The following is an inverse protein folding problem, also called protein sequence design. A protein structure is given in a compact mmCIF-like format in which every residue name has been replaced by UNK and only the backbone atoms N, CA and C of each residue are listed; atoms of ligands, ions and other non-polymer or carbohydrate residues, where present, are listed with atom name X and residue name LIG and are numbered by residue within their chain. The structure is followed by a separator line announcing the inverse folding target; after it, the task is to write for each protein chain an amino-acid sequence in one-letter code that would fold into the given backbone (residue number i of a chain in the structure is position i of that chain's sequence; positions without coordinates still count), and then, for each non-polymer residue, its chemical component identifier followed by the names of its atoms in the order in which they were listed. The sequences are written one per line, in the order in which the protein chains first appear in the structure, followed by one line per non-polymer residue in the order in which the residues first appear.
data_IF_261654442789
#
_entry.id   IF_261654442789
#
_cell.length_a   1.000
_cell.length_b   1.000
_cell.length_c   1.000
_cell.angle_alpha   90.00
_cell.angle_beta   90.00
_cell.angle_gamma   90.00
#
_symmetry.space_group_name_H-M   'P 1'
#
loop_
_entity.id
_entity.type
_entity.pdbx_description
1 polymer ?
#
# COMPACT_ATOMS: atom_id res chain seq x y z
N UNK A 1 25.55 33.27 -51.09
CA UNK A 1 25.96 32.22 -51.95
C UNK A 1 25.61 31.07 -51.33
N UNK A 2 24.35 30.56 -52.18
CA UNK A 2 24.08 29.68 -52.86
C UNK A 2 24.99 28.59 -53.30
N UNK A 3 24.28 27.55 -52.59
CA UNK A 3 23.39 26.40 -53.82
C UNK A 3 22.91 25.24 -52.99
N UNK A 4 21.46 25.41 -53.46
CA UNK A 4 20.47 24.71 -54.64
C UNK A 4 20.96 23.05 -54.82
N UNK A 5 19.84 22.47 -53.76
CA UNK A 5 18.80 21.71 -54.73
C UNK A 5 19.28 20.33 -55.10
N UNK A 6 18.83 18.81 -54.62
CA UNK A 6 17.83 17.85 -56.02
C UNK A 6 17.14 17.11 -55.21
N UNK A 7 15.89 17.27 -55.52
CA UNK A 7 14.90 16.17 -55.56
C UNK A 7 15.28 14.97 -57.01
N UNK A 8 14.79 13.99 -55.83
CA UNK A 8 14.91 12.41 -57.23
C UNK A 8 13.79 12.13 -56.53
N UNK A 9 12.60 11.96 -57.53
CA UNK A 9 11.43 11.20 -57.43
C UNK A 9 11.79 10.03 -58.34
N UNK A 10 11.67 8.67 -57.79
CA UNK A 10 11.70 7.57 -58.55
C UNK A 10 10.30 6.64 -58.00
N UNK A 11 9.32 6.64 -59.52
CA UNK A 11 7.89 6.04 -59.49
C UNK A 11 8.20 5.18 -60.14
N UNK A 12 7.36 3.81 -59.24
CA UNK A 12 6.41 2.80 -59.80
C UNK A 12 6.94 1.67 -59.71
N UNK A 13 6.38 0.48 -59.74
CA UNK A 13 5.25 -0.14 -60.67
C UNK A 13 4.46 -1.67 -59.68
N UNK A 14 3.60 -1.41 -59.93
CA UNK A 14 2.77 -2.37 -59.17
C UNK A 14 2.62 -3.96 -59.83
N UNK A 15 2.90 -5.11 -59.46
CA UNK A 15 2.27 -5.87 -59.91
C UNK A 15 1.58 -6.89 -58.82
N UNK A 16 0.18 -6.86 -59.26
CA UNK A 16 -0.81 -7.65 -58.69
C UNK A 16 -0.92 -9.42 -59.10
N UNK A 17 -0.51 -10.38 -58.31
CA UNK A 17 -0.82 -11.64 -58.61
C UNK A 17 -1.90 -12.34 -57.74
N UNK A 18 -2.91 -12.74 -58.02
CA UNK A 18 -3.73 -12.83 -57.36
C UNK A 18 -3.85 -15.24 -57.67
N UNK A 19 -3.59 -15.72 -56.62
CA UNK A 19 -3.49 -16.69 -56.75
C UNK A 19 -4.64 -17.43 -56.01
N UNK A 20 -5.38 -18.16 -56.72
CA UNK A 20 -6.90 -19.07 -56.55
C UNK A 20 -6.43 -20.31 -55.57
N UNK A 21 -7.19 -20.51 -54.57
CA UNK A 21 -7.45 -21.90 -53.70
C UNK A 21 -8.41 -22.74 -54.41
N UNK A 22 -8.21 -23.76 -54.32
CA UNK A 22 -8.98 -25.43 -54.75
C UNK A 22 -9.47 -26.04 -53.05
N UNK A 23 -10.58 -25.80 -53.05
CA UNK A 23 -11.14 -26.88 -51.91
C UNK A 23 -11.12 -28.21 -52.40
N UNK A 24 -10.48 -29.25 -51.44
CA UNK A 24 -10.72 -30.45 -51.80
C UNK A 24 -11.62 -30.75 -50.22
N UNK A 25 -12.97 -31.31 -50.36
CA UNK A 25 -13.53 -31.96 -48.99
C UNK A 25 -12.77 -33.63 -49.38
N UNK A 26 -12.42 -33.92 -48.31
CA UNK A 26 -12.37 -35.85 -48.43
C UNK A 26 -13.10 -35.93 -46.46
N UNK A 27 -14.10 -36.33 -46.43
CA UNK A 27 -14.86 -37.13 -45.37
C UNK A 27 -14.06 -38.52 -44.82
N UNK A 28 -14.03 -38.32 -43.26
CA UNK A 28 -13.75 -39.97 -43.27
C UNK A 28 -13.01 -40.01 -41.83
N UNK A 29 -13.30 -40.69 -40.56
CA UNK A 29 -13.11 -41.69 -39.79
C UNK A 29 -13.09 -40.68 -38.40
N UNK A 30 -14.10 -40.99 -37.41
CA UNK A 30 -13.90 -40.45 -36.15
C UNK A 30 -12.96 -40.69 -35.22
N UNK A 31 -11.89 -39.70 -34.34
CA UNK A 31 -11.68 -40.81 -32.79
C UNK A 31 -12.37 -39.15 -32.10
N UNK A 32 -12.66 -39.78 -31.27
CA UNK A 32 -13.38 -38.97 -30.29
C UNK A 32 -11.87 -38.23 -29.23
N UNK A 33 -11.94 -36.98 -29.18
CA UNK A 33 -10.33 -36.70 -27.85
C UNK A 33 -11.04 -37.11 -26.83
N UNK A 34 -10.36 -37.60 -26.24
CA UNK A 34 -10.45 -37.98 -24.61
C UNK A 34 -10.83 -36.44 -24.21
N UNK A 35 -11.72 -36.53 -23.94
CA UNK A 35 -12.04 -34.99 -22.25
C UNK A 35 -11.26 -35.25 -21.39
N UNK A 36 -10.23 -35.98 -20.90
CA UNK A 36 -9.36 -36.06 -19.74
C UNK A 36 -9.34 -34.17 -19.08
N UNK A 37 -11.10 -34.43 -18.29
CA UNK A 37 -10.77 -33.20 -17.55
C UNK A 37 -10.11 -32.71 -16.47
N UNK A 38 -9.29 -32.14 -16.50
CA UNK A 38 -8.31 -31.38 -15.52
C UNK A 38 -9.32 -30.51 -14.94
N UNK A 39 -9.82 -30.89 -13.69
CA UNK A 39 -10.56 -29.96 -12.89
C UNK A 39 -9.54 -29.00 -12.40
N UNK A 40 -9.14 -28.54 -13.12
CA UNK A 40 -8.45 -27.09 -12.88
C UNK A 40 -9.43 -26.12 -12.34
N UNK A 41 -8.91 -25.64 -10.97
CA UNK A 41 -9.78 -24.85 -10.19
C UNK A 41 -10.15 -23.21 -11.24
N UNK A 42 -11.23 -22.66 -11.34
CA UNK A 42 -11.31 -21.71 -12.00
C UNK A 42 -10.67 -20.63 -11.49
N UNK A 43 -9.67 -19.75 -11.86
CA UNK A 43 -9.25 -18.63 -11.70
C UNK A 43 -7.57 -18.40 -11.87
N UNK A 44 -7.03 -19.50 -12.58
CA UNK A 44 -5.51 -19.96 -12.65
C UNK A 44 -5.55 -20.03 -14.49
N UNK A 45 -5.73 -19.02 -15.24
CA UNK A 45 -5.70 -18.98 -16.77
C UNK A 45 -4.75 -19.09 -17.12
N UNK A 46 -3.40 -18.79 -16.39
CA UNK A 46 -1.54 -18.97 -17.09
C UNK A 46 -1.20 -20.57 -16.59
N UNK A 47 0.10 -19.55 -17.24
CA UNK A 47 1.03 -21.14 -17.40
C UNK A 47 2.07 -21.09 -16.10
N UNK A 48 2.70 -22.05 -15.63
CA UNK A 48 3.79 -22.66 -14.98
C UNK A 48 4.79 -21.68 -15.26
N UNK A 49 5.30 -20.78 -14.62
CA UNK A 49 7.09 -20.50 -15.35
C UNK A 49 8.04 -21.56 -14.98
N UNK A 50 9.12 -21.36 -14.74
CA UNK A 50 10.10 -22.29 -14.72
C UNK A 50 10.86 -21.77 -13.33
N UNK A 51 10.60 -20.87 -12.79
CA UNK A 51 10.94 -20.48 -10.98
C UNK A 51 9.67 -19.65 -11.12
N UNK A 52 9.44 -19.75 -9.55
CA UNK A 52 8.68 -18.57 -8.80
C UNK A 52 9.41 -17.18 -8.18
N UNK A 53 9.97 -16.47 -9.24
CA UNK A 53 10.41 -15.16 -9.31
C UNK A 53 9.56 -14.08 -8.50
N UNK A 54 10.13 -13.69 -7.42
CA UNK A 54 9.37 -12.56 -6.43
C UNK A 54 10.39 -11.23 -6.67
N UNK A 55 9.89 -10.46 -7.09
CA UNK A 55 10.63 -9.11 -6.98
C UNK A 55 9.72 -8.11 -5.86
N UNK A 56 10.63 -7.86 -4.81
CA UNK A 56 9.87 -7.01 -3.25
C UNK A 56 11.12 -5.65 -3.77
N UNK A 57 10.57 -4.36 -2.76
CA UNK A 57 11.31 -3.38 -2.57
C UNK A 57 12.50 -3.46 -1.65
N UNK A 58 13.45 -3.06 -2.54
CA UNK A 58 14.98 -3.34 -1.01
C UNK A 58 14.75 -2.27 0.19
N UNK A 59 13.31 -2.00 0.31
CA UNK A 59 13.52 -0.97 1.62
C UNK A 59 12.81 -2.44 2.54
N UNK A 60 12.06 -3.22 2.21
CA UNK A 60 11.21 -4.08 3.02
C UNK A 60 11.71 -5.59 2.85
N UNK A 61 13.10 -5.87 3.70
CA UNK A 61 13.46 -6.78 3.68
C UNK A 61 13.14 -8.19 4.14
N UNK A 62 12.40 -8.08 5.22
CA UNK A 62 11.34 -8.73 6.27
C UNK A 62 10.49 -9.52 5.25
N UNK A 63 9.88 -9.20 3.73
CA UNK A 63 8.94 -9.99 3.11
C UNK A 63 9.80 -10.84 2.50
N UNK A 64 10.94 -10.55 1.68
CA UNK A 64 11.92 -11.75 0.96
C UNK A 64 12.34 -12.55 2.03
N UNK A 65 12.77 -12.23 3.36
CA UNK A 65 13.35 -13.26 4.52
C UNK A 65 12.02 -13.26 4.78
N UNK A 66 10.82 -13.97 5.04
CA UNK A 66 9.85 -14.63 5.58
C UNK A 66 9.57 -15.52 4.55
N UNK A 67 9.38 -14.83 3.20
CA UNK A 67 9.38 -15.85 1.75
C UNK A 67 10.50 -17.20 1.73
N UNK A 68 11.68 -16.70 1.69
CA UNK A 68 12.90 -17.04 2.18
C UNK A 68 12.65 -18.49 3.17
N UNK A 69 12.13 -18.51 4.44
CA UNK A 69 12.26 -19.23 5.46
C UNK A 69 10.61 -19.90 5.33
N UNK A 70 9.80 -19.36 4.78
CA UNK A 70 8.73 -20.62 4.15
C UNK A 70 9.27 -21.91 2.57
N UNK A 71 9.82 -20.97 1.96
CA UNK A 71 10.68 -21.96 1.20
C UNK A 71 11.72 -23.06 1.84
N UNK A 72 12.42 -23.07 2.48
CA UNK A 72 13.20 -23.64 3.25
C UNK A 72 12.39 -24.46 4.77
N UNK A 73 10.67 -24.32 4.74
CA UNK A 73 10.46 -24.85 5.43
C UNK A 73 8.99 -25.17 5.16
N UNK A 74 7.66 -24.16 5.78
CA UNK A 74 6.17 -25.11 5.19
C UNK A 74 5.90 -24.95 3.82
N UNK A 75 6.66 -24.13 2.94
CA UNK A 75 6.34 -24.30 1.64
C UNK A 75 7.26 -24.82 1.14
N UNK A 76 8.25 -26.18 1.59
CA UNK A 76 9.76 -26.38 0.71
C UNK A 76 8.76 -27.34 -0.38
N UNK A 77 7.99 -27.64 -0.05
CA UNK A 77 7.14 -28.81 -1.44
C UNK A 77 6.96 -28.04 -2.76
N UNK A 78 6.41 -27.02 -2.12
CA UNK A 78 6.36 -26.22 -3.59
C UNK A 78 7.66 -25.37 -4.06
N UNK A 79 8.40 -24.73 -3.32
CA UNK A 79 9.97 -24.46 -3.47
C UNK A 79 10.57 -25.74 -4.35
N UNK A 80 10.78 -27.07 -3.82
CA UNK A 80 10.79 -28.26 -4.85
C UNK A 80 10.41 -28.03 -6.42
N UNK A 81 8.87 -28.18 -5.92
CA UNK A 81 8.34 -28.26 -7.61
C UNK A 81 8.14 -27.00 -8.15
N UNK A 82 8.70 -25.43 -7.66
CA UNK A 82 8.83 -24.48 -8.41
C UNK A 82 9.59 -23.54 -7.69
N UNK A 83 11.06 -22.95 -7.98
CA UNK A 83 12.20 -22.31 -7.05
C UNK A 83 12.34 -21.26 -7.09
N UNK A 84 12.28 -21.13 -5.72
CA UNK A 84 11.90 -19.69 -5.35
C UNK A 84 13.25 -18.49 -5.90
N UNK A 85 12.87 -18.02 -6.23
CA UNK A 85 14.50 -16.63 -7.09
C UNK A 85 13.57 -15.20 -6.60
N UNK A 86 14.35 -14.08 -5.79
CA UNK A 86 14.46 -13.31 -5.58
C UNK A 86 14.83 -12.26 -6.77
N UNK A 87 14.44 -10.85 -6.74
CA UNK A 87 14.64 -10.00 -7.44
C UNK A 87 14.62 -8.72 -6.68
N UNK A 88 15.03 -7.42 -7.00
CA UNK A 88 14.92 -6.17 -5.72
C UNK A 88 14.91 -4.76 -6.73
N UNK A 89 14.15 -4.29 -6.30
CA UNK A 89 13.98 -2.67 -6.95
C UNK A 89 13.97 -1.69 -5.83
N UNK A 90 14.44 -0.71 -5.65
CA UNK A 90 14.38 0.70 -4.77
C UNK A 90 12.85 1.14 -5.14
N UNK A 91 12.52 1.09 -3.71
CA UNK A 91 10.97 1.53 -3.59
C UNK A 91 10.27 3.14 -5.06
N UNK A 92 11.02 4.28 -4.96
CA UNK A 92 11.13 4.98 -5.79
C UNK A 92 10.71 4.83 -6.91
N UNK A 93 11.82 3.08 -7.71
CA UNK A 93 11.72 3.18 -9.02
C UNK A 93 10.75 1.89 -9.09
N UNK A 94 9.91 1.32 -8.19
CA UNK A 94 9.05 0.49 -8.39
C UNK A 94 7.71 1.32 -9.42
N UNK A 95 7.20 1.62 -10.40
CA UNK A 95 6.47 2.25 -11.22
C UNK A 95 7.18 1.98 -12.09
N UNK A 96 8.18 2.48 -12.13
CA UNK A 96 8.62 2.89 -13.71
C UNK A 96 9.50 1.49 -14.30
N UNK A 97 9.61 0.90 -13.29
CA UNK A 97 10.79 -1.15 -13.55
C UNK A 97 9.79 -1.69 -13.99
N UNK A 98 8.74 -1.97 -13.20
CA UNK A 98 7.42 -2.89 -13.27
C UNK A 98 6.80 -2.38 -14.97
N UNK A 99 6.46 -1.11 -14.92
CA UNK A 99 5.46 -0.64 -16.61
C UNK A 99 6.46 -1.33 -17.42
N UNK A 100 8.01 -0.94 -17.47
CA UNK A 100 8.71 -1.15 -18.44
C UNK A 100 9.09 -3.19 -18.71
N UNK A 101 9.01 -3.71 -17.41
CA UNK A 101 9.16 -5.27 -17.74
C UNK A 101 7.65 -5.26 -18.31
N UNK A 102 6.13 -5.03 -17.84
CA UNK A 102 5.32 -5.40 -18.01
C UNK A 102 5.36 -5.12 -19.78
N UNK A 103 5.48 -3.70 -20.25
CA UNK A 103 6.06 -3.52 -21.53
C UNK A 103 6.82 -4.64 -22.21
N UNK A 104 7.47 -5.54 -21.83
CA UNK A 104 8.32 -6.45 -22.65
C UNK A 104 7.72 -7.63 -22.47
N UNK A 105 6.91 -7.88 -21.45
CA UNK A 105 6.16 -9.16 -21.56
C UNK A 105 7.22 -10.10 -20.31
N UNK A 106 7.83 -9.16 -19.55
CA UNK A 106 8.88 -9.67 -18.67
C UNK A 106 8.53 -9.32 -17.09
N UNK A 107 7.37 -9.19 -17.10
CA UNK A 107 6.69 -9.32 -15.36
C UNK A 107 7.28 -10.44 -14.83
N UNK A 108 7.94 -10.34 -13.16
CA UNK A 108 8.38 -11.42 -12.38
C UNK A 108 6.75 -12.30 -12.42
N UNK A 109 6.68 -13.42 -12.06
CA UNK A 109 5.36 -14.19 -11.19
C UNK A 109 4.94 -13.72 -10.20
N UNK A 110 5.45 -12.91 -9.52
CA UNK A 110 5.29 -12.57 -8.17
C UNK A 110 6.17 -10.91 -7.83
N UNK A 111 5.13 -10.04 -7.75
CA UNK A 111 6.18 -8.29 -7.95
C UNK A 111 4.93 -7.90 -7.22
N UNK A 112 5.97 -6.76 -6.56
CA UNK A 112 5.69 -5.39 -6.07
C UNK A 112 5.03 -4.40 -7.49
N UNK A 113 4.25 -3.75 -6.93
CA UNK A 113 3.51 -2.51 -7.70
C UNK A 113 3.17 -1.30 -7.27
N UNK A 114 2.90 -0.17 -8.42
CA UNK A 114 2.01 0.88 -7.62
C UNK A 114 0.97 0.75 -7.75
N UNK A 115 0.42 1.22 -6.74
CA UNK A 115 -1.73 0.90 -6.65
C UNK A 115 -1.85 1.49 -7.99
N UNK A 116 -1.96 2.48 -7.96
CA UNK A 116 -2.63 3.00 -9.10
C UNK A 116 -2.15 2.04 -10.71
N UNK A 117 -1.74 1.17 -11.01
CA UNK A 117 -0.98 0.57 -12.11
C UNK A 117 -2.24 -1.13 -11.84
N UNK A 118 -2.56 -0.98 -10.87
CA UNK A 118 -3.20 -2.29 -10.41
C UNK A 118 -5.01 -2.02 -10.26
N UNK A 119 -5.01 -0.44 -9.80
CA UNK A 119 -6.80 -0.39 -9.86
C UNK A 119 -7.51 -1.20 -11.17
N UNK A 120 -8.45 -0.80 -11.23
CA UNK A 120 -9.36 -1.03 -12.22
C UNK A 120 -9.02 -0.36 -13.68
N UNK A 121 -9.25 0.91 -13.74
CA UNK A 121 -8.56 1.92 -14.80
C UNK A 121 -7.27 1.63 -14.90
N UNK A 122 -6.10 1.21 -14.09
CA UNK A 122 -4.77 1.13 -14.14
C UNK A 122 -4.17 -0.06 -15.20
N UNK A 123 -3.06 0.77 -15.90
CA UNK A 123 -2.61 -0.12 -17.15
C UNK A 123 -1.89 -1.72 -16.51
N UNK A 124 -1.96 -2.16 -15.30
CA UNK A 124 -1.66 -3.40 -15.82
C UNK A 124 -2.94 -4.15 -15.48
N UNK A 125 -3.49 -4.00 -14.64
CA UNK A 125 -5.22 -4.38 -14.82
C UNK A 125 -5.91 -4.34 -15.97
N UNK A 126 -6.13 -3.03 -16.51
CA UNK A 126 -6.34 -3.19 -18.21
C UNK A 126 -5.51 -4.03 -18.86
N UNK A 127 -4.35 -4.14 -19.17
CA UNK A 127 -3.67 -5.10 -19.84
C UNK A 127 -4.23 -6.34 -19.65
N UNK A 128 -4.98 -7.09 -18.49
CA UNK A 128 -4.69 -8.34 -17.87
C UNK A 128 -3.96 -8.80 -17.54
N UNK A 129 -2.77 -8.10 -16.91
CA UNK A 129 -1.62 -8.87 -16.45
C UNK A 129 -1.88 -8.97 -14.95
N UNK A 130 -3.31 -8.86 -13.83
CA UNK A 130 -3.14 -8.94 -12.75
C UNK A 130 -4.08 -10.08 -12.39
N UNK A 131 -3.32 -11.52 -11.67
CA UNK A 131 -4.25 -12.82 -11.38
C UNK A 131 -5.51 -12.29 -10.59
N UNK A 132 -6.09 -12.97 -10.51
CA UNK A 132 -7.68 -13.16 -9.39
C UNK A 132 -7.09 -14.21 -8.42
N UNK A 133 -6.67 -13.31 -7.39
CA UNK A 133 -6.40 -14.31 -6.25
C UNK A 133 -6.85 -15.14 -5.27
N UNK A 134 -8.37 -14.26 -5.38
CA UNK A 134 -9.71 -14.81 -4.87
C UNK A 134 -10.49 -16.07 -5.54
N UNK A 135 -10.39 -15.66 -6.62
CA UNK A 135 -10.77 -17.23 -7.25
C UNK A 135 -9.64 -18.06 -7.53
N UNK A 136 -8.46 -18.06 -7.11
CA UNK A 136 -7.37 -19.18 -6.88
C UNK A 136 -7.36 -19.65 -5.87
N UNK A 137 -7.41 -18.90 -4.68
CA UNK A 137 -7.56 -19.46 -3.61
C UNK A 137 -8.91 -20.15 -3.15
N UNK A 138 -10.09 -19.65 -3.34
CA UNK A 138 -11.12 -20.14 -3.08
C UNK A 138 -11.34 -21.80 -3.99
N UNK A 139 -10.61 -21.65 -5.39
CA UNK A 139 -10.72 -23.06 -6.01
C UNK A 139 -9.24 -23.75 -5.61
N UNK A 140 -8.96 -23.58 -4.70
CA UNK A 140 -7.54 -24.45 -3.86
C UNK A 140 -8.33 -24.86 -2.03
N UNK A 141 -9.64 -24.39 -2.13
CA UNK A 141 -9.72 -24.53 -0.83
C UNK A 141 -9.36 -23.68 0.43
N UNK A 142 -7.77 -22.89 0.04
CA UNK A 142 -7.22 -21.84 0.71
C UNK A 142 -7.71 -20.81 1.74
N UNK A 143 -8.87 -20.02 0.13
CA UNK A 143 -9.54 -18.63 0.77
C UNK A 143 -9.83 -18.19 2.17
N UNK A 144 -10.20 -19.14 3.25
CA UNK A 144 -10.99 -19.07 4.50
C UNK A 144 -8.99 -18.42 4.79
N UNK A 145 -8.33 -18.59 4.70
CA UNK A 145 -7.05 -18.17 5.58
C UNK A 145 -6.96 -16.46 5.22
N UNK A 146 -7.42 -16.09 4.33
CA UNK A 146 -7.71 -14.59 4.42
C UNK A 146 -8.10 -14.07 5.21
N UNK A 147 -7.98 -12.83 5.74
CA UNK A 147 -8.48 -12.33 6.54
C UNK A 147 -9.60 -11.42 6.18
N UNK A 148 -11.06 -11.17 6.43
CA UNK A 148 -12.36 -10.40 6.06
C UNK A 148 -12.12 -9.42 5.93
N UNK A 149 -11.44 -8.28 6.65
CA UNK A 149 -11.00 -7.26 7.00
C UNK A 149 -9.94 -6.59 5.75
N UNK A 150 -9.01 -7.66 6.00
CA UNK A 150 -7.94 -7.37 4.33
C UNK A 150 -8.29 -7.54 3.18
N UNK A 151 -9.35 -8.79 3.26
CA UNK A 151 -9.89 -8.85 1.96
C UNK A 151 -10.55 -7.86 1.69
N UNK A 152 -11.48 -7.13 2.23
CA UNK A 152 -12.70 -6.08 1.93
C UNK A 152 -11.36 -4.63 1.92
N UNK A 153 -10.85 -4.70 2.27
CA UNK A 153 -9.32 -3.26 2.01
C UNK A 153 -8.78 -3.48 0.65
N UNK A 154 -8.18 -4.38 0.20
CA UNK A 154 -8.23 -4.93 -1.09
C UNK A 154 -8.98 -4.94 -1.80
N UNK A 155 -9.92 -5.50 -2.12
CA UNK A 155 -11.38 -5.39 -2.93
C UNK A 155 -11.62 -3.20 -3.23
N UNK A 156 -11.60 -3.12 -2.09
CA UNK A 156 -12.46 -1.14 -2.03
C UNK A 156 -11.74 -0.74 -2.73
N UNK A 157 -9.56 -0.69 -2.50
CA UNK A 157 -8.50 -0.56 -3.36
C UNK A 157 -8.51 -0.39 -4.52
N UNK A 158 -8.87 -1.76 -5.03
CA UNK A 158 -8.46 -2.02 -6.15
C UNK A 158 -9.37 -3.04 -7.14
N UNK A 159 -10.75 -2.89 -6.96
CA UNK A 159 -12.00 -3.34 -7.58
C UNK A 159 -12.01 -5.27 -7.58
N UNK A 160 -11.09 -5.82 -7.13
CA UNK A 160 -10.90 -7.03 -6.77
C UNK A 160 -9.97 -7.62 -5.76
N UNK A 161 -9.94 -8.74 -5.45
CA UNK A 161 -8.42 -9.47 -4.97
C UNK A 161 -7.42 -9.61 -5.65
N UNK A 162 -6.67 -8.43 -5.85
CA UNK A 162 -5.79 -8.27 -6.52
C UNK A 162 -3.94 -8.07 -6.22
N UNK A 163 -4.01 -7.76 -4.83
CA UNK A 163 -2.96 -8.18 -4.19
C UNK A 163 -2.90 -8.63 -3.02
N UNK A 164 -1.93 -9.96 -2.56
CA UNK A 164 -1.51 -10.53 -1.18
C UNK A 164 -1.50 -9.63 -0.04
N UNK A 165 -2.02 -9.75 0.84
CA UNK A 165 -2.14 -9.06 1.95
C UNK A 165 -1.05 -9.18 3.18
N UNK A 166 0.51 -9.32 2.51
CA UNK A 166 1.44 -10.01 3.33
C UNK A 166 1.38 -8.57 5.06
N UNK A 167 0.48 -7.34 4.82
CA UNK A 167 0.66 -6.78 5.76
C UNK A 167 -0.65 -6.44 5.97
N UNK A 168 -1.20 -5.98 7.00
CA UNK A 168 -2.77 -5.46 7.19
C UNK A 168 -2.27 -4.35 8.20
N UNK A 169 -2.10 -3.25 7.88
CA UNK A 169 -1.89 -2.12 8.90
C UNK A 169 -3.30 -1.23 9.08
N UNK A 170 -2.98 -0.38 10.14
CA UNK A 170 -4.00 0.59 11.08
C UNK A 170 -2.55 1.54 11.18
N UNK A 171 -3.15 2.84 11.23
CA UNK A 171 -2.25 3.95 11.29
C UNK A 171 -3.04 5.03 12.43
N UNK A 172 -2.49 5.54 13.49
CA UNK A 172 -2.32 5.81 14.29
C UNK A 172 -1.35 6.97 15.27
N UNK A 173 -1.24 7.47 16.09
CA UNK A 173 -0.46 8.17 16.50
C UNK A 173 0.19 7.14 17.67
N UNK A 174 1.50 6.56 17.87
CA UNK A 174 2.80 6.03 18.19
C UNK A 174 3.09 7.68 19.58
N UNK A 175 3.21 7.34 20.92
CA UNK A 175 3.26 7.93 21.42
C UNK A 175 4.33 7.32 22.66
N UNK A 176 5.21 8.24 23.30
CA UNK A 176 6.21 7.54 24.15
C UNK A 176 5.30 8.45 25.91
N UNK A 177 5.25 6.90 26.15
CA UNK A 177 4.47 6.99 27.65
C UNK A 177 4.85 7.81 28.57
N UNK A 178 6.24 7.84 29.09
CA UNK A 178 6.88 8.51 30.05
C UNK A 178 6.71 10.08 29.85
N UNK A 179 7.25 10.37 28.41
CA UNK A 179 7.30 11.98 28.15
C UNK A 179 5.62 12.56 28.44
N UNK A 180 4.85 12.10 28.17
CA UNK A 180 3.10 12.21 27.87
C UNK A 180 3.11 12.46 29.93
N UNK A 181 3.36 11.49 30.57
CA UNK A 181 3.10 11.51 31.92
C UNK A 181 3.70 12.58 32.68
N UNK A 182 4.94 13.03 32.56
CA UNK A 182 6.21 13.76 32.76
C UNK A 182 5.46 15.27 32.42
N UNK A 183 4.56 14.91 31.54
CA UNK A 183 4.37 16.60 31.37
C UNK A 183 2.51 16.75 31.75
N UNK A 184 1.94 15.87 32.06
CA UNK A 184 0.82 15.82 32.62
C UNK A 184 0.15 15.47 31.74
N UNK A 185 0.27 14.90 30.67
CA UNK A 185 -0.55 14.82 29.57
C UNK A 185 -1.17 13.25 29.45
N UNK A 186 -2.66 13.70 29.48
CA UNK A 186 -3.26 11.95 28.98
C UNK A 186 -3.42 11.90 27.41
N UNK A 187 -3.97 10.22 26.56
CA UNK A 187 -4.34 10.67 25.58
C UNK A 187 -5.06 11.45 24.48
N UNK A 188 -4.78 12.51 24.24
CA UNK A 188 -5.51 13.18 23.47
C UNK A 188 -6.85 12.44 22.83
N UNK A 189 -8.24 12.82 23.13
CA UNK A 189 -9.37 12.53 22.35
C UNK A 189 -9.95 13.36 20.98
N UNK A 190 -9.56 14.46 21.34
CA UNK A 190 -9.74 15.54 19.80
C UNK A 190 -8.89 16.33 19.50
N UNK A 191 -8.89 16.17 18.30
CA UNK A 191 -8.04 17.14 17.79
C UNK A 191 -7.65 18.99 18.80
N UNK A 192 -8.22 19.54 19.19
CA UNK A 192 -7.94 20.57 19.62
C UNK A 192 -7.26 19.90 21.17
N UNK A 193 -7.78 18.56 21.91
CA UNK A 193 -6.43 18.09 22.65
C UNK A 193 -5.28 17.84 22.59
N UNK A 194 -5.15 17.37 21.30
CA UNK A 194 -3.79 16.86 20.68
C UNK A 194 -3.06 18.05 20.47
N UNK A 195 -3.61 19.42 19.70
CA UNK A 195 -2.88 20.98 19.89
C UNK A 195 -2.58 21.51 21.02
N UNK A 196 -3.57 20.99 22.34
CA UNK A 196 -2.83 21.56 23.39
C UNK A 196 -1.87 20.85 24.13
N UNK A 197 -1.93 19.55 24.13
CA UNK A 197 -0.94 18.56 24.08
C UNK A 197 0.34 19.45 23.61
N UNK A 198 0.65 19.18 21.86
CA UNK A 198 1.64 19.70 21.40
C UNK A 198 2.21 21.47 21.79
N UNK A 199 1.06 22.26 22.54
CA UNK A 199 1.43 23.37 23.16
C UNK A 199 2.38 23.00 24.47
N UNK A 200 2.18 22.09 25.23
CA UNK A 200 2.67 22.21 26.55
C UNK A 200 4.01 21.04 26.44
N UNK A 201 3.95 20.12 25.09
CA UNK A 201 5.35 19.64 25.02
C UNK A 201 6.30 20.50 24.64
N UNK A 202 5.65 21.77 23.45
CA UNK A 202 6.59 22.75 23.04
C UNK A 202 7.07 23.59 24.01
N UNK A 203 6.25 24.23 25.43
CA UNK A 203 7.04 25.14 26.11
C UNK A 203 8.05 24.02 27.25
N UNK A 204 7.56 22.77 27.31
CA UNK A 204 8.53 22.07 28.21
C UNK A 204 9.96 22.13 27.24
N UNK A 205 10.14 22.54 25.98
CA UNK A 205 11.37 21.93 25.04
C UNK A 205 11.39 20.67 24.43
N UNK A 206 10.19 20.13 24.51
CA UNK A 206 10.13 18.63 23.84
C UNK A 206 9.49 18.65 22.37
N UNK A 207 9.95 18.26 21.42
CA UNK A 207 9.46 18.11 20.11
C UNK A 207 8.19 17.04 20.29
N UNK A 208 6.67 17.81 19.98
CA UNK A 208 5.70 17.20 20.02
C UNK A 208 5.52 16.01 19.34
N UNK A 209 5.76 16.61 17.64
CA UNK A 209 5.71 15.24 16.86
C UNK A 209 6.66 15.18 16.11
N UNK A 210 7.01 14.24 15.43
CA UNK A 210 8.11 13.74 14.35
C UNK A 210 7.45 13.76 13.16
N UNK A 211 7.79 13.88 11.88
CA UNK A 211 7.01 13.50 10.79
C UNK A 211 8.50 13.34 9.84
N UNK A 212 8.19 12.48 8.63
CA UNK A 212 8.98 12.90 7.68
C UNK A 212 8.83 13.52 6.65
N UNK A 213 9.07 14.81 6.62
CA UNK A 213 8.26 15.85 5.45
C UNK A 213 9.08 16.07 4.43
N UNK A 214 10.40 15.01 3.94
CA UNK A 214 10.75 15.11 2.78
C UNK A 214 10.23 13.79 1.93
N UNK A 215 9.30 13.01 2.62
CA UNK A 215 8.27 12.02 2.10
C UNK A 215 6.95 12.35 1.62
N UNK A 216 6.48 13.57 2.33
CA UNK A 216 5.19 14.06 2.25
C UNK A 216 4.09 13.07 2.64
N UNK A 217 4.15 11.86 2.47
CA UNK A 217 3.07 11.00 2.37
C UNK A 217 2.61 10.87 4.05
N UNK A 218 3.31 10.79 4.81
CA UNK A 218 2.83 11.05 6.69
C UNK A 218 1.66 12.35 6.92
N UNK A 219 2.17 13.35 6.44
CA UNK A 219 1.57 14.69 6.43
C UNK A 219 0.13 14.65 5.59
N UNK A 220 0.38 14.40 4.15
CA UNK A 220 -1.21 13.85 3.87
C UNK A 220 -1.88 13.03 4.59
N UNK A 221 -1.40 11.92 5.32
CA UNK A 221 -1.97 11.00 6.19
C UNK A 221 -2.76 12.00 7.51
N UNK A 222 -2.32 12.60 8.30
CA UNK A 222 -2.71 13.37 9.30
C UNK A 222 -3.74 14.26 8.53
N UNK A 223 -3.61 15.36 7.35
CA UNK A 223 -4.59 15.64 6.97
C UNK A 223 -5.80 15.01 6.39
N UNK A 224 -5.21 13.53 5.89
CA UNK A 224 -6.62 12.30 5.51
C UNK A 224 -7.25 12.91 6.76
N UNK A 225 -6.89 12.15 8.09
CA UNK A 225 -7.41 11.57 8.52
C UNK A 225 -8.35 12.85 9.67
N UNK A 226 -7.89 14.27 9.68
CA UNK A 226 -8.52 15.27 10.07
C UNK A 226 -9.88 15.54 9.55
N UNK A 227 -9.65 15.42 7.77
CA UNK A 227 -11.01 15.25 7.16
C UNK A 227 -11.97 13.96 7.19
N UNK A 228 -11.14 12.83 7.84
CA UNK A 228 -12.25 11.81 7.60
C UNK A 228 -12.75 11.80 8.97
N UNK A 229 -12.15 12.41 9.99
CA UNK A 229 -13.57 12.97 11.72
C UNK A 229 -14.03 13.92 10.95
N UNK A 230 -13.49 14.90 10.16
CA UNK A 230 -14.77 16.13 10.11
C UNK A 230 -15.61 15.46 8.86
N UNK A 231 -15.51 15.09 8.20
CA UNK A 231 -16.36 14.63 6.96
C UNK A 231 -17.10 13.07 6.81
N UNK A 232 -16.27 12.35 7.31
CA UNK A 232 -16.94 10.99 7.38
C UNK A 232 -16.06 9.85 6.81
N UNK A 233 -16.18 8.92 6.90
CA UNK A 233 -15.27 7.62 6.54
C UNK A 233 -15.01 7.61 4.77
N UNK A 234 -16.04 8.18 4.45
CA UNK A 234 -16.32 7.89 3.10
C UNK A 234 -16.24 8.81 1.99
N UNK A 235 -15.57 10.40 3.01
CA UNK A 235 -14.83 11.27 2.25
C UNK A 235 -14.34 11.78 0.80
N UNK A 236 -13.02 10.68 0.37
CA UNK A 236 -12.46 10.00 -0.06
C UNK A 236 -13.51 9.53 -1.54
N UNK A 237 -14.22 8.61 -0.86
CA UNK A 237 -15.19 7.99 -2.32
C UNK A 237 -16.22 8.99 -2.94
N UNK A 238 -16.72 9.54 -2.12
CA UNK A 238 -17.44 11.05 -2.47
C UNK A 238 -16.46 11.71 -3.78
N UNK A 239 -15.54 12.06 -3.27
CA UNK A 239 -14.49 12.91 -4.27
C UNK A 239 -14.23 11.86 -5.68
N UNK A 240 -13.96 10.73 -5.55
CA UNK A 240 -13.94 10.55 -6.44
C UNK A 240 -15.73 9.77 -7.73
N UNK A 241 -16.58 9.71 -6.63
CA UNK A 241 -17.64 9.99 -7.50
C UNK A 241 -18.45 11.27 -7.72
N UNK A 242 -17.40 12.27 -7.28
CA UNK A 242 -17.66 13.75 -8.34
C UNK A 242 -19.15 14.00 -7.11
N UNK A 243 -19.13 13.46 -6.12
CA UNK A 243 -20.63 14.05 -5.12
C UNK A 243 -20.10 15.31 -3.82
N UNK A 244 -18.53 15.15 -4.14
CA UNK A 244 -18.04 16.17 -3.20
C UNK A 244 -16.38 16.84 -4.09
N UNK A 245 -16.04 18.10 -3.73
CA UNK A 245 -14.90 18.34 -3.44
C UNK A 245 -13.64 18.52 -2.52
N UNK A 246 -12.31 18.25 -2.63
CA UNK A 246 -11.45 18.87 -2.41
C UNK A 246 -11.72 20.48 -1.84
N UNK A 247 -12.18 21.06 -2.58
CA UNK A 247 -12.54 22.68 -2.44
C UNK A 247 -13.40 23.09 -1.95
N UNK A 248 -14.37 22.40 -1.18
CA UNK A 248 -15.53 22.50 -0.17
C UNK A 248 -14.54 22.65 1.33
N UNK A 249 -15.44 23.81 2.10
CA UNK A 249 -14.79 24.00 3.10
C UNK A 249 -14.17 22.99 4.52
N UNK A 250 -15.11 21.98 4.47
CA UNK A 250 -15.28 21.12 5.59
C UNK A 250 -13.57 20.17 4.75
N UNK A 251 -13.22 20.04 3.74
CA UNK A 251 -12.37 19.15 3.44
C UNK A 251 -10.82 20.20 3.73
N UNK A 252 -11.19 21.72 2.88
CA UNK A 252 -10.04 22.56 3.07
C UNK A 252 -9.58 22.58 4.55
N UNK A 253 -10.76 22.37 5.30
CA UNK A 253 -9.98 22.57 7.16
C UNK A 253 -9.18 21.71 7.52
N UNK A 254 -9.08 20.37 6.43
CA UNK A 254 -7.98 19.29 7.32
C UNK A 254 -6.71 20.34 6.53
N UNK A 255 -6.80 20.73 5.13
CA UNK A 255 -5.38 21.35 4.76
C UNK A 255 -5.17 22.16 5.68
N UNK A 256 -6.05 23.34 6.51
CA UNK A 256 -5.55 23.87 6.98
C UNK A 256 -5.05 23.90 8.39
N UNK A 257 -5.76 22.79 9.44
CA UNK A 257 -5.31 22.00 10.39
C UNK A 257 -3.74 21.38 10.41
N UNK A 258 -3.68 21.14 9.54
CA UNK A 258 -2.12 20.51 9.41
C UNK A 258 -1.53 21.99 8.90
N UNK A 259 -1.70 22.95 8.19
CA UNK A 259 -0.26 24.15 7.91
C UNK A 259 -0.49 24.51 9.33
N UNK A 260 -1.81 24.51 10.12
CA UNK A 260 -1.71 25.87 11.63
C UNK A 260 -0.55 24.49 12.23
N UNK A 261 -0.91 23.61 12.62
CA UNK A 261 0.14 22.63 13.44
C UNK A 261 1.66 22.66 13.06
N UNK A 262 1.53 22.82 11.79
CA UNK A 262 3.52 22.97 11.32
C UNK A 262 3.73 24.50 11.43
N UNK A 263 3.12 25.68 11.66
CA UNK A 263 3.35 26.82 11.62
C UNK A 263 3.62 26.84 13.29
N UNK A 264 3.16 26.30 14.02
CA UNK A 264 3.18 26.42 15.72
C UNK A 264 4.37 25.43 15.61
N UNK A 265 5.25 25.22 14.97
CA UNK A 265 6.57 24.38 14.79
C UNK A 265 6.22 22.93 15.53
N UNK A 266 5.24 22.47 15.98
CA UNK A 266 4.74 21.67 16.91
C UNK A 266 6.03 19.75 15.83
N UNK A 267 6.23 19.98 14.47
CA UNK A 267 6.62 19.07 13.59
C UNK A 267 8.33 19.13 13.89
N UNK A 268 8.61 20.21 15.05
CA UNK A 268 10.03 20.31 15.12
C UNK A 268 11.11 21.28 13.96
N UNK A 269 12.02 21.53 13.94
CA UNK A 269 13.02 21.87 13.00
C UNK A 269 13.50 21.14 12.07
N UNK A 270 13.67 21.63 10.50
CA UNK A 270 13.98 20.67 9.72
C UNK A 270 13.25 19.23 9.38
N UNK A 271 11.55 19.53 9.14
CA UNK A 271 11.02 17.99 9.66
C UNK A 271 10.70 18.48 7.74
N UNK A 272 10.89 19.30 6.96
CA UNK A 272 9.93 19.11 5.48
C UNK A 272 11.47 18.43 4.99
N UNK A 273 12.10 18.04 5.30
CA UNK A 273 13.77 17.77 4.54
C UNK A 273 14.16 16.13 5.64
N UNK A 274 13.24 15.77 6.66
CA UNK A 274 13.70 14.96 7.27
C UNK A 274 13.08 13.33 6.67
N UNK A 275 13.59 12.75 6.37
CA UNK A 275 12.87 11.06 5.53
C UNK A 275 12.50 10.53 7.02
N UNK A 276 11.96 8.93 6.51
CA UNK A 276 11.22 8.19 7.06
C UNK A 276 12.04 7.95 8.49
N UNK A 277 13.28 7.28 8.28
CA UNK A 277 14.32 6.83 8.97
C UNK A 277 14.31 7.43 10.02
N UNK A 278 14.89 8.39 9.64
CA UNK A 278 15.35 9.91 10.60
C UNK A 278 13.77 10.67 11.92
N UNK A 279 12.56 10.29 11.12
CA UNK A 279 11.57 10.63 11.66
C UNK A 279 11.46 9.11 12.66
N UNK A 280 11.16 8.72 12.62
CA UNK A 280 11.09 7.13 13.57
C UNK A 280 12.22 7.14 14.20
N UNK A 281 13.63 7.20 13.90
CA UNK A 281 14.50 7.17 15.05
C UNK A 281 14.61 8.68 16.04
N UNK A 282 14.00 8.91 15.24
CA UNK A 282 13.84 10.42 16.87
C UNK A 282 13.09 10.10 17.51
N UNK A 283 11.95 9.17 17.18
CA UNK A 283 10.60 9.01 18.06
C UNK A 283 11.30 7.94 18.65
N UNK A 284 12.01 6.88 18.53
CA UNK A 284 12.52 5.70 19.09
C UNK A 284 13.82 5.87 20.26
N UNK A 285 14.47 7.46 19.95
CA UNK A 285 14.88 7.79 20.75
C UNK A 285 14.95 8.66 21.67
N UNK A 286 13.68 8.92 21.95
CA UNK A 286 12.82 9.94 22.70
C UNK A 286 13.58 11.50 22.66
N UNK A 287 13.32 11.77 21.37
CA UNK A 287 13.69 13.01 20.90
C UNK A 287 12.32 13.96 20.49
N UNK A 288 11.74 12.87 20.38
CA UNK A 288 9.95 13.89 19.86
C UNK A 288 9.52 12.96 20.86
N UNK A 289 8.13 13.54 21.61
CA UNK A 289 7.27 12.51 22.29
C UNK A 289 6.10 11.54 21.07
N UNK A 290 5.74 12.23 20.04
CA UNK A 290 4.77 11.69 18.95
C UNK A 290 5.33 11.14 17.76
N UNK A 291 5.03 10.21 16.55
CA UNK A 291 4.65 10.48 15.48
C UNK A 291 3.38 9.55 15.10
N UNK A 292 2.55 10.34 13.49
CA UNK A 292 1.43 9.58 13.19
C UNK A 292 2.51 8.18 12.29
N UNK A 293 1.99 7.01 12.38
CA UNK A 293 2.46 6.17 12.14
C UNK A 293 1.65 4.98 11.71
N UNK A 294 1.47 3.98 10.39
CA UNK A 294 1.26 2.69 10.83
C UNK A 294 2.29 1.53 11.66
N UNK A 295 0.68 0.54 11.75
CA UNK A 295 1.42 -0.30 12.82
C UNK A 295 3.00 -1.62 11.72
N UNK A 296 3.14 -0.66 10.80
CA UNK A 296 4.76 -1.27 10.49
C UNK A 296 5.77 -0.67 11.51
N UNK A 297 5.45 0.11 11.98
CA UNK A 297 6.71 0.64 12.91
C UNK A 297 6.81 -0.63 13.82
N UNK A 298 5.70 -1.50 14.15
CA UNK A 298 6.19 -2.24 15.23
C UNK A 298 7.54 -3.54 15.19
N UNK A 299 7.91 -3.22 13.64
CA UNK A 299 9.25 -4.06 13.80
C UNK A 299 10.20 -3.16 14.64
N UNK A 300 10.28 -1.83 14.00
CA UNK A 300 11.51 -1.02 14.67
C UNK A 300 11.13 -0.85 16.51
N UNK A 301 9.93 -0.59 16.68
CA UNK A 301 9.58 -0.50 18.44
C UNK A 301 9.98 -2.09 18.85
N UNK A 302 9.92 -3.14 18.37
CA UNK A 302 10.23 -4.33 18.96
C UNK A 302 12.06 -4.46 18.53
N UNK A 303 12.42 -3.92 17.63
CA UNK A 303 14.25 -4.06 17.78
C UNK A 303 14.82 -3.09 18.90
N UNK A 304 15.13 -4.00 20.15
CA UNK A 304 15.91 -3.16 21.02
C UNK A 304 17.37 -2.47 20.76
N UNK A 305 18.03 -2.97 19.26
CA UNK A 305 19.10 -2.07 18.66
C UNK A 305 19.01 -0.95 18.44
N UNK A 306 17.26 -0.70 17.81
CA UNK A 306 16.71 1.00 17.42
C UNK A 306 15.88 1.31 18.69
N UNK A 307 14.95 1.00 19.42
CA UNK A 307 14.54 1.71 20.17
C UNK A 307 14.43 1.52 21.89
N UNK A 308 15.42 2.96 21.89
CA UNK A 308 16.04 3.09 22.96
C UNK A 308 15.20 3.65 24.12
N UNK A 309 13.96 3.58 23.91
CA UNK A 309 12.94 4.04 25.08
C UNK A 309 12.60 3.12 25.70
N UNK A 310 12.65 1.76 25.03
CA UNK A 310 11.86 0.44 25.57
C UNK A 310 10.36 0.91 25.27
N UNK A 311 10.00 -1.12 24.75
CA UNK A 311 8.47 -1.22 23.99
C UNK A 311 8.03 -0.58 25.24
N UNK A 312 8.11 -0.97 26.27
CA UNK A 312 6.85 -0.62 27.34
C UNK A 312 6.62 0.36 26.99
N UNK A 313 7.39 1.83 27.11
CA UNK A 313 6.98 2.86 27.22
C UNK A 313 6.55 3.26 25.41
N UNK A 314 6.25 2.91 24.18
CA UNK A 314 5.70 3.13 23.52
C UNK A 314 3.99 3.00 23.67
N UNK A 315 3.28 3.99 23.26
CA UNK A 315 1.39 3.47 23.61
C UNK A 315 1.42 3.93 22.20
N UNK A 316 0.20 3.21 21.59
CA UNK A 316 -0.51 3.43 20.10
C UNK A 316 -2.01 4.09 20.49
N UNK A 317 -2.31 5.30 20.34
CA UNK A 317 -3.55 5.58 20.16
C UNK A 317 -4.73 6.30 18.69
N UNK A 318 -5.62 6.06 18.65
CA UNK A 318 -5.99 6.87 17.25
C UNK A 318 -6.15 8.15 17.03
N UNK A 319 -6.37 8.48 15.83
CA UNK A 319 -6.08 9.49 15.53
C UNK A 319 -7.50 10.17 16.18
N UNK A 320 -7.22 11.37 16.89
CA UNK A 320 -8.73 11.94 17.56
C UNK A 320 -9.87 12.31 16.88
N UNK A 321 -10.69 12.75 17.10
CA UNK A 321 -11.97 13.25 16.98
C UNK A 321 -12.05 14.28 16.51
N UNK A 322 -12.85 15.18 15.73
CA UNK A 322 -13.05 16.28 14.94
C UNK A 322 -14.19 16.95 15.90
N UNK A 323 -14.15 17.72 16.70
CA UNK A 323 -15.60 18.58 17.66
C UNK A 323 -16.64 18.81 15.94
N UNK A 324 -17.83 17.91 16.22
CA UNK A 324 -18.87 18.35 15.86
C UNK A 324 -18.14 17.66 14.11
N UNK A 325 -17.83 17.11 13.91
CA UNK A 325 -17.20 16.22 12.81
C UNK A 325 -18.26 14.53 12.78
N UNK A 326 -18.09 14.34 11.86
CA UNK A 326 -18.79 12.63 11.27
C UNK A 326 -18.22 11.58 11.65
N UNK A 327 -16.78 11.77 11.12
CA UNK A 327 -15.93 10.02 11.85
C UNK A 327 -16.37 9.93 13.32
N UNK A 328 -15.83 8.84 13.40
CA UNK A 328 -15.14 7.94 15.14
C UNK A 328 -13.85 7.84 15.05
N UNK A 329 -13.48 8.03 16.40
CA UNK A 329 -12.38 7.84 16.70
C UNK A 329 -11.96 5.84 16.69
N UNK A 330 -12.91 5.46 16.93
CA UNK A 330 -12.81 3.72 16.16
C UNK A 330 -12.74 3.41 14.92
N UNK A 331 -12.98 4.56 13.68
CA UNK A 331 -12.16 4.50 12.34
C UNK A 331 -11.09 4.55 12.16
N UNK A 332 -9.54 3.55 11.78
CA UNK A 332 -9.04 3.89 11.82
C UNK A 332 -8.64 3.56 10.08
N UNK A 333 -7.36 4.31 9.42
CA UNK A 333 -6.63 4.21 8.13
C UNK A 333 -6.49 3.07 8.35
N UNK A 334 -6.64 2.07 7.26
CA UNK A 334 -5.97 0.78 7.09
C UNK A 334 -5.41 0.44 5.52
N UNK A 335 -4.26 -0.71 5.32
CA UNK A 335 -3.80 -0.56 4.36
C UNK A 335 -3.19 -2.10 4.58
N UNK A 336 -3.21 -2.93 3.19
CA UNK A 336 -2.71 -4.01 3.20
C UNK A 336 -1.26 -4.34 2.76
N UNK A 337 -0.36 -3.32 3.31
CA UNK A 337 0.79 -2.75 2.82
C UNK A 337 1.26 -2.71 1.01
N UNK A 338 2.67 -2.46 0.76
CA UNK A 338 3.13 -2.95 -0.69
C UNK A 338 2.60 -3.53 -1.61
N UNK A 339 1.41 -3.56 -2.38
CA UNK A 339 0.72 -4.22 -3.46
C UNK A 339 1.91 -5.14 -4.34
N UNK A 340 1.09 -6.16 -4.16
CA UNK A 340 2.01 -7.66 -4.31
C UNK A 340 1.26 -8.36 -5.37
N UNK A 341 1.31 -8.22 -6.62
CA UNK A 341 0.39 -9.15 -7.44
C UNK A 341 1.03 -10.15 -7.70
N UNK A 342 0.01 -11.21 -8.41
CA UNK A 342 0.68 -12.24 -9.23
C UNK A 342 0.38 -12.13 -10.94
N UNK A 343 1.51 -12.56 -11.82
CA UNK A 343 0.92 -12.12 -12.79
C UNK A 343 0.45 -13.27 -13.69
N UNK A 344 -0.76 -12.87 -14.31
CA UNK A 344 -2.00 -13.69 -14.69
C UNK A 344 -1.51 -14.38 -16.03
N UNK A 345 -0.32 -14.15 -17.28
CA UNK A 345 -0.16 -14.93 -17.68
C UNK A 345 0.79 -16.48 -16.71
N UNK A 346 1.46 -16.07 -16.16
CA UNK A 346 2.27 -16.69 -15.15
C UNK A 346 1.56 -17.73 -13.73
N UNK A 347 0.09 -17.59 -14.09
CA UNK A 347 -0.19 -18.16 -12.58
C UNK A 347 -0.89 -19.50 -13.09
N UNK A 348 -0.18 -20.13 -13.26
CA UNK A 348 -0.25 -21.78 -13.43
C UNK A 348 -0.68 -22.35 -12.20
N UNK A 349 -0.97 -23.60 -12.61
CA UNK A 349 -0.91 -24.80 -10.99
C UNK A 349 -0.15 -24.40 -9.58
N UNK A 350 1.24 -24.70 -10.68
CA UNK A 350 2.26 -24.55 -9.08
C UNK A 350 2.37 -23.38 -8.61
N UNK A 351 1.84 -22.06 -9.06
CA UNK A 351 1.72 -21.12 -8.43
C UNK A 351 1.14 -20.96 -7.49
N UNK A 352 -0.44 -21.56 -8.29
CA UNK A 352 -1.63 -21.54 -7.09
C UNK A 352 -1.09 -22.35 -5.75
N UNK A 353 -0.10 -23.31 -5.77
CA UNK A 353 -0.10 -24.39 -5.26
C UNK A 353 0.86 -23.30 -4.00
N UNK A 354 2.01 -22.27 -4.28
CA UNK A 354 2.71 -21.38 -3.80
C UNK A 354 1.64 -20.22 -3.04
N UNK A 355 0.83 -19.62 -3.53
CA UNK A 355 0.31 -18.70 -3.15
C UNK A 355 -1.00 -19.22 -1.97
N UNK A 356 -0.94 -20.55 -1.91
CA UNK A 356 -2.15 -21.12 -1.30
C UNK A 356 -1.05 -21.70 0.10
N UNK A 357 0.20 -21.94 0.18
CA UNK A 357 0.61 -22.39 0.91
C UNK A 357 1.58 -20.79 1.44
N UNK A 358 1.65 -20.15 1.09
CA UNK A 358 1.26 -18.59 1.48
C UNK A 358 0.34 -18.17 2.60
N UNK A 359 -0.31 -18.23 1.95
CA UNK A 359 -2.19 -18.05 2.87
C UNK A 359 -2.27 -18.84 3.84
N UNK A 360 -1.69 -20.18 3.67
CA UNK A 360 -1.37 -20.98 4.94
C UNK A 360 -0.89 -20.65 5.78
N UNK A 361 0.29 -20.42 6.08
CA UNK A 361 1.52 -20.11 7.36
C UNK A 361 2.09 -18.55 6.83
N UNK A 362 1.93 -17.74 6.16
CA UNK A 362 2.92 -16.54 6.16
C UNK A 362 2.47 -15.83 7.25
N UNK A 363 1.36 -15.62 7.98
CA UNK A 363 0.27 -15.25 8.79
C UNK A 363 0.96 -15.70 9.97
N UNK A 364 0.96 -16.74 10.46
CA UNK A 364 1.65 -17.34 11.37
C UNK A 364 3.34 -16.95 11.98
N UNK A 365 4.17 -17.38 10.36
CA UNK A 365 5.55 -17.02 10.67
C UNK A 365 5.89 -15.62 10.65
N UNK A 366 5.55 -14.46 10.14
CA UNK A 366 5.66 -13.64 9.92
C UNK A 366 5.31 -13.34 11.19
N UNK A 367 4.26 -13.14 12.40
CA UNK A 367 3.93 -12.82 13.20
C UNK A 367 4.82 -13.29 14.00
N UNK A 368 5.08 -14.28 14.83
CA UNK A 368 5.98 -15.15 14.99
C UNK A 368 7.71 -14.36 14.97
N UNK A 369 8.53 -14.24 13.55
CA UNK A 369 9.30 -14.12 13.33
C UNK A 369 9.82 -12.51 13.29
N UNK A 370 8.90 -12.06 12.57
CA UNK A 370 9.38 -10.05 12.67
C UNK A 370 8.09 -9.54 13.25
N UNK A 371 7.21 -10.16 14.10
CA UNK A 371 5.85 -9.09 14.70
C UNK A 371 5.05 -8.53 13.77
N UNK A 372 4.97 -8.47 12.49
CA UNK A 372 4.43 -8.59 11.27
C UNK A 372 2.67 -9.03 11.65
N UNK A 373 1.91 -8.29 11.56
CA UNK A 373 0.41 -8.07 11.46
C UNK A 373 0.23 -8.48 9.71
N UNK A 374 -0.21 -9.47 9.63
CA UNK A 374 -0.81 -9.86 8.38
C UNK A 374 -2.07 -9.75 8.11
N UNK A 375 -2.90 -9.88 6.53
CA UNK A 375 -4.17 -10.11 6.23
C UNK A 375 -4.36 -11.64 6.43
N UNK A 376 -3.55 -12.04 6.65
CA UNK A 376 -3.64 -13.96 6.82
C UNK A 376 -3.68 -14.17 7.92
N UNK A 377 -4.46 -15.54 8.17
CA UNK A 377 -4.72 -15.72 9.83
C UNK A 377 -3.66 -16.32 10.09
N UNK A 378 -3.62 -16.40 11.77
CA UNK A 378 -2.85 -17.12 12.46
C UNK A 378 -3.03 -18.24 12.76
N UNK A 379 -3.02 -19.56 11.84
CA UNK A 379 -2.94 -20.86 12.04
C UNK A 379 -2.43 -22.15 12.69
N UNK A 380 -1.34 -21.28 13.98
CA UNK A 380 -0.93 -22.00 14.96
C UNK A 380 -0.75 -20.75 16.49
N UNK A 381 0.13 -21.72 17.46
CA UNK A 381 0.55 -21.10 18.58
C UNK A 381 1.72 -20.14 18.00
N UNK A 382 1.52 -18.55 18.88
CA UNK A 382 2.57 -17.73 18.26
C UNK A 382 2.65 -17.24 19.99
N UNK A 383 3.86 -17.43 20.12
CA UNK A 383 4.27 -17.37 21.63
C UNK A 383 5.83 -16.07 21.97
N UNK A 384 5.63 -15.37 22.48
CA UNK A 384 6.43 -14.15 23.43
C UNK A 384 6.22 -13.21 22.11
N UNK A 385 5.58 -12.89 21.02
CA UNK A 385 5.00 -11.28 20.91
C UNK A 385 4.97 -10.68 21.66
N UNK A 386 5.46 -9.14 21.16
CA UNK A 386 5.48 -7.71 22.08
C UNK A 386 4.03 -7.40 22.76
N UNK A 387 4.24 -6.73 23.80
CA UNK A 387 2.82 -6.14 23.98
C UNK A 387 2.02 -5.07 23.64
N UNK A 388 2.71 -4.52 22.87
CA UNK A 388 2.53 -3.62 21.63
C UNK A 388 2.04 -4.40 20.42
N UNK A 389 2.52 -5.39 19.75
CA UNK A 389 1.95 -6.11 18.57
C UNK A 389 0.48 -6.76 19.08
N UNK A 390 1.13 -7.16 20.64
CA UNK A 390 -0.11 -7.75 21.24
C UNK A 390 -1.57 -6.91 21.29
N UNK A 391 -1.47 -6.04 21.10
CA UNK A 391 -2.34 -4.73 21.44
C UNK A 391 -2.91 -4.22 19.94
N UNK A 392 -1.96 -3.73 19.06
CA UNK A 392 -2.30 -3.79 17.75
C UNK A 392 -3.41 -5.01 16.84
N UNK A 393 -3.11 -5.89 17.07
CA UNK A 393 -3.75 -6.84 17.26
C UNK A 393 -5.14 -7.08 17.70
N UNK A 394 -5.30 -6.58 18.98
CA UNK A 394 -6.64 -6.66 19.53
C UNK A 394 -7.49 -5.13 18.84
N UNK A 395 -6.85 -4.30 18.79
CA UNK A 395 -7.41 -3.07 18.07
C UNK A 395 -8.06 -3.47 16.83
N UNK A 396 -6.77 -4.19 16.38
CA UNK A 396 -7.59 -4.86 14.85
C UNK A 396 -8.42 -5.77 14.79
N UNK A 397 -8.66 -6.70 15.16
CA UNK A 397 -9.98 -7.76 15.34
C UNK A 397 -11.25 -6.96 16.12
N UNK A 398 -11.09 -5.69 17.17
CA UNK A 398 -12.45 -5.16 17.35
C UNK A 398 -12.43 -4.09 16.47
N UNK A 399 -11.93 -3.39 15.11
CA UNK A 399 -12.37 -2.97 14.05
C UNK A 399 -13.55 -3.05 13.35
N UNK A 400 -14.85 -2.77 13.50
CA UNK A 400 -16.01 -2.70 12.66
C UNK A 400 -15.75 -2.52 11.35
N UNK A 401 -15.40 -1.05 11.39
CA UNK A 401 -14.80 -0.36 10.24
C UNK A 401 -13.68 0.52 10.20
N UNK A 402 -12.68 0.24 8.96
CA UNK A 402 -11.92 0.60 8.51
C UNK A 402 -11.96 2.04 7.48
N UNK A 403 -11.23 3.01 7.04
CA UNK A 403 -11.01 4.02 6.12
C UNK A 403 -9.87 3.62 5.38
N UNK A 404 -9.81 4.32 4.14
CA UNK A 404 -8.96 3.86 3.33
C UNK A 404 -8.07 5.39 3.78
N UNK A 405 -6.76 4.99 3.03
CA UNK A 405 -5.79 6.38 3.62
C UNK A 405 -6.26 7.29 2.39
N UNK A 406 -6.13 8.81 2.71
CA UNK A 406 -6.24 9.86 2.01
C UNK A 406 -6.08 9.59 0.09
N UNK A 407 -4.96 8.94 -0.38
CA UNK A 407 -4.70 9.25 -1.36
C UNK A 407 -5.41 7.87 -2.10
N UNK A 408 -5.46 6.64 -1.11
CA UNK A 408 -5.83 5.39 -1.54
C UNK A 408 -6.87 5.44 -3.06
N UNK A 409 -7.09 6.73 -3.28
CA UNK A 409 -8.63 6.95 -4.16
C UNK A 409 -7.97 7.16 -5.50
N UNK A 410 -6.68 8.32 -5.25
CA UNK A 410 -6.33 9.10 -6.35
C UNK A 410 -5.91 8.15 -7.51
N UNK A 411 -5.65 8.94 -8.63
CA UNK A 411 -4.70 8.67 -9.80
C UNK A 411 -3.25 9.20 -9.52
N UNK A 412 -2.61 8.05 -10.40
CA UNK A 412 -1.00 8.58 -10.06
C UNK A 412 -0.22 9.79 -9.78
N UNK A 413 -1.14 10.66 -10.75
CA UNK A 413 -0.15 12.28 -11.17
C UNK A 413 -0.88 12.75 -9.76
N UNK A 414 -2.27 12.59 -9.34
CA UNK A 414 -2.93 13.69 -8.10
C UNK A 414 -2.25 13.24 -6.66
N UNK A 415 -1.68 11.98 -6.56
CA UNK A 415 -0.94 11.11 -5.84
C UNK A 415 0.13 11.52 -5.12
N UNK A 416 0.95 11.84 -6.95
CA UNK A 416 2.31 12.33 -6.41
C UNK A 416 2.13 14.12 -6.27
N UNK A 417 1.03 14.74 -6.87
CA UNK A 417 1.27 15.90 -6.13
C UNK A 417 0.47 15.87 -4.62
N UNK A 418 -0.21 15.48 -4.39
CA UNK A 418 -0.39 15.60 -3.26
C UNK A 418 0.90 15.23 -2.03
N UNK A 419 1.63 14.33 -1.92
CA UNK A 419 2.54 14.52 -1.35
C UNK A 419 3.89 15.27 -1.63
N UNK A 420 3.86 15.57 -2.81
CA UNK A 420 5.19 16.57 -2.96
C UNK A 420 4.79 18.37 -2.54
N UNK A 421 3.57 18.16 -2.79
CA UNK A 421 2.77 20.04 -2.63
C UNK A 421 2.60 19.71 -0.90
N UNK A 422 2.67 19.19 -0.62
CA UNK A 422 1.86 19.43 1.11
C UNK A 422 3.49 19.90 2.20
N UNK A 423 4.07 19.48 1.59
CA UNK A 423 5.63 20.35 2.42
C UNK A 423 5.25 21.95 2.03
N UNK A 424 4.97 21.87 0.29
CA UNK A 424 4.88 23.74 0.29
C UNK A 424 3.47 24.31 1.08
N UNK A 425 2.42 23.28 1.39
CA UNK A 425 1.54 23.79 2.53
C UNK A 425 1.95 24.06 4.03
N UNK A 426 2.43 23.12 4.18
CA UNK A 426 3.48 22.94 5.57
C UNK A 426 4.64 23.86 6.14
N UNK A 427 4.87 24.59 5.01
CA UNK A 427 6.05 25.69 5.12
C UNK A 427 5.38 26.65 5.72
N UNK A 428 4.31 27.12 4.83
CA UNK A 428 3.29 28.34 4.51
C UNK A 428 3.88 28.76 2.95
N UNK A 429 4.15 28.50 2.05
CA UNK A 429 4.52 28.50 0.77
C UNK A 429 3.66 28.35 -0.21
N UNK A 430 2.35 27.98 0.41
CA UNK A 430 0.93 27.56 -0.24
C UNK A 430 -0.10 27.56 0.66
N UNK A 431 -1.32 27.76 0.49
CA UNK A 431 -2.20 27.99 1.25
C UNK A 431 -3.03 27.11 1.41
N UNK A 432 -3.45 26.92 2.09
CA UNK A 432 -4.68 25.59 2.08
C UNK A 432 -5.70 25.22 1.17
N UNK A 433 -6.33 26.28 0.90
CA UNK A 433 -6.88 26.35 -0.22
C UNK A 433 -6.37 26.40 -1.44
N UNK A 434 -5.22 26.99 -2.22
CA UNK A 434 -4.77 27.05 -3.03
C UNK A 434 -4.33 25.34 -3.16
N UNK A 435 -3.88 24.17 -2.28
CA UNK A 435 -3.47 23.27 -1.95
C UNK A 435 -4.61 22.45 -2.71
N UNK A 436 -5.27 22.58 -2.12
CA UNK A 436 -6.84 21.72 -2.20
C UNK A 436 -7.02 21.85 -3.42
N UNK A 437 -7.40 23.19 -3.83
CA UNK A 437 -7.62 23.56 -5.08
C UNK A 437 -6.74 22.88 -6.32
N UNK A 438 -5.80 23.14 -6.61
CA UNK A 438 -4.49 21.82 -7.65
C UNK A 438 -4.36 20.57 -7.44
N UNK A 439 -4.85 19.90 -6.42
CA UNK A 439 -5.37 18.82 -6.01
C UNK A 439 -6.45 18.51 -6.57
N UNK A 440 -7.48 19.21 -6.32
CA UNK A 440 -8.61 19.30 -6.92
C UNK A 440 -8.73 19.14 -8.93
N UNK A 441 -8.23 19.83 -9.11
CA UNK A 441 -7.66 20.20 -10.69
C UNK A 441 -7.35 19.00 -11.06
N UNK A 442 -6.33 18.52 -10.77
CA UNK A 442 -5.29 17.01 -10.88
C UNK A 442 -6.48 15.98 -11.27
N UNK A 443 -7.11 15.90 -10.12
CA UNK A 443 -8.35 14.57 -10.07
C UNK A 443 -9.24 14.92 -11.53
N UNK A 444 -10.22 16.12 -11.14
CA UNK A 444 -10.75 16.86 -12.81
C UNK A 444 -10.21 16.19 -14.05
N UNK A 445 -8.70 16.40 -14.17
CA UNK A 445 -7.56 16.43 -14.97
C UNK A 445 -7.22 14.87 -15.97
N UNK A 446 -7.20 13.75 -14.69
CA UNK A 446 -6.59 12.47 -14.57
C UNK A 446 -7.50 11.70 -14.46
N UNK A 447 -8.91 12.04 -13.52
CA UNK A 447 -9.91 11.15 -13.20
C UNK A 447 -11.17 10.70 -13.35
#
# INVERSE_FOLDING_TARGET
MNTRSNRRRIAVLGIALAAVLPLAACAGGGAEPDTGSSEGGAGAGGTDPDTFTVMTANENPVLEEQLTALSEGACKAENEALPLEHQKVAQADTVQKVTLLASQGALPTHTIAGTALIRPDGDLNAAGLVGDLKAALEGAGTWGNVLPAAASTVEQVYGGMFSMPYQYNIEGIFYNKEILADNGIEEPQTWDDLVDAADTLADAGVVPMTEAGANGWPLTRIMGMYIFRNVGPDAMAAVRDGDAKLTDPEYVAGAQALADFADAGYFGEGFSTRDGDTSSNMFLTGQAAMTYDGSWLLSAINDPERNEIGGENVGFMPFPEVDGGKGSIDQYAANAGAPMIINAEQFGPKVVDWVSCIAENYGQQALQDAGVISGFKVNGDVTDISENTAEIQERIAGIDETVLWFEALMDSKSNSLASTNVTLLTTGQMSAEDYMAQLQASIDANG
#
